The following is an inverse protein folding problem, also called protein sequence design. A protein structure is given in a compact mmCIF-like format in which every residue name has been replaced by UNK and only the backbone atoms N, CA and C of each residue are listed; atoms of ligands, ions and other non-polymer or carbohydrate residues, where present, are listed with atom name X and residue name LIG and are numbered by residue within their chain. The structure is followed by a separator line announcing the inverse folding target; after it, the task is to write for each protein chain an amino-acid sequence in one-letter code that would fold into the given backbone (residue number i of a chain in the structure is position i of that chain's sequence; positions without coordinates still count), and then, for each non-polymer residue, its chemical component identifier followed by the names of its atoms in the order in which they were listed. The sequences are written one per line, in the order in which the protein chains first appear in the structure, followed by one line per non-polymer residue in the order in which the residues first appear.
data_IF_276668417533
#
_entry.id   IF_276668417533
#
_cell.length_a   1.000
_cell.length_b   1.000
_cell.length_c   1.000
_cell.angle_alpha   90.00
_cell.angle_beta   90.00
_cell.angle_gamma   90.00
#
_symmetry.space_group_name_H-M   'P 1'
#
loop_
_entity.id
_entity.type
_entity.pdbx_description
1 polymer ?
#
# COMPACT_ATOMS: atom_id res chain seq x y z
N UNK A 1 22.42 1.34 -21.23
CA UNK A 1 22.43 -0.11 -20.64
C UNK A 1 21.64 0.27 -18.92
N UNK A 2 20.30 0.24 -18.52
CA UNK A 2 19.69 0.47 -17.44
C UNK A 2 21.16 0.42 -16.23
N UNK A 3 21.09 1.35 -15.52
CA UNK A 3 22.01 1.55 -14.37
C UNK A 3 21.48 1.14 -13.05
N UNK A 4 20.92 -0.08 -12.40
CA UNK A 4 19.95 -0.25 -11.47
C UNK A 4 20.82 0.63 -10.09
N UNK A 5 21.67 0.33 -9.60
CA UNK A 5 22.29 1.31 -8.44
C UNK A 5 21.86 2.98 -8.70
N UNK A 6 22.27 2.93 -9.54
CA UNK A 6 22.03 4.72 -9.77
C UNK A 6 20.40 5.24 -9.70
N UNK A 7 19.66 4.20 -10.23
CA UNK A 7 18.02 4.35 -10.21
C UNK A 7 17.66 3.84 -8.97
N UNK A 8 18.44 3.13 -7.74
CA UNK A 8 17.81 3.29 -6.75
C UNK A 8 18.11 4.47 -6.00
N UNK A 9 20.05 4.79 -6.34
CA UNK A 9 20.10 6.41 -5.01
C UNK A 9 18.89 7.43 -6.20
N UNK A 10 18.89 7.45 -7.12
CA UNK A 10 17.56 8.74 -7.42
C UNK A 10 16.64 8.40 -6.99
N UNK A 11 15.87 7.21 -6.66
CA UNK A 11 14.43 7.04 -6.17
C UNK A 11 14.59 7.31 -4.54
N UNK A 12 15.73 6.99 -3.91
CA UNK A 12 16.13 7.34 -2.59
C UNK A 12 16.10 8.72 -2.14
N UNK A 13 16.88 9.51 -3.28
CA UNK A 13 17.07 10.60 -3.01
C UNK A 13 15.69 11.75 -3.36
N UNK A 14 15.04 11.05 -4.21
CA UNK A 14 13.65 12.22 -4.21
C UNK A 14 12.62 11.84 -3.26
N UNK A 15 12.49 10.57 -2.61
CA UNK A 15 11.87 10.47 -1.89
C UNK A 15 12.09 10.99 -0.41
N UNK A 16 13.53 11.47 -0.45
CA UNK A 16 13.97 12.12 0.75
C UNK A 16 13.58 14.12 0.35
N UNK A 17 13.83 13.97 -0.70
CA UNK A 17 13.50 15.77 -0.83
C UNK A 17 11.97 16.35 -0.74
N UNK A 18 11.56 15.20 -1.52
CA UNK A 18 9.74 15.41 -1.43
C UNK A 18 9.39 15.22 -0.32
N UNK A 19 9.93 14.08 0.89
CA UNK A 19 9.41 14.36 2.25
C UNK A 19 9.56 15.91 2.84
N UNK A 20 10.59 16.17 2.83
CA UNK A 20 11.53 17.55 2.88
C UNK A 20 10.27 18.57 2.75
N UNK A 21 9.75 18.41 1.51
CA UNK A 21 9.36 19.32 1.18
C UNK A 21 7.81 19.44 1.66
N UNK A 22 7.00 18.38 1.21
CA UNK A 22 5.49 18.23 1.59
C UNK A 22 5.10 17.57 2.83
N UNK A 23 5.88 16.95 3.83
CA UNK A 23 5.52 16.74 5.41
C UNK A 23 6.73 16.43 6.11
N UNK A 24 7.66 17.35 6.21
CA UNK A 24 8.49 17.74 7.50
C UNK A 24 8.45 16.64 8.34
N UNK A 25 9.21 15.17 8.67
CA UNK A 25 9.12 14.67 9.77
C UNK A 25 7.81 13.42 9.80
N UNK A 26 7.43 13.66 8.68
CA UNK A 26 6.28 12.57 8.83
C UNK A 26 6.22 11.04 8.28
N UNK A 27 5.53 10.00 9.03
CA UNK A 27 5.74 8.70 8.26
C UNK A 27 5.50 8.74 7.21
N UNK A 28 6.02 7.29 6.51
CA UNK A 28 5.68 6.97 5.48
C UNK A 28 4.95 5.56 5.37
N UNK A 29 3.58 5.67 5.03
CA UNK A 29 2.90 4.48 5.11
C UNK A 29 2.76 3.85 3.92
N UNK A 30 2.80 2.42 3.85
CA UNK A 30 2.94 1.56 3.10
C UNK A 30 2.31 0.75 3.27
N UNK A 31 1.28 0.35 2.00
CA UNK A 31 0.34 -1.20 2.01
C UNK A 31 1.25 -2.60 1.81
N UNK A 32 1.34 -3.32 2.70
CA UNK A 32 2.48 -4.52 2.34
C UNK A 32 1.30 -5.52 1.95
N UNK A 33 1.73 -6.03 0.64
CA UNK A 33 0.53 -7.34 0.00
C UNK A 33 1.34 -8.61 -0.22
N UNK A 34 2.67 -8.91 0.55
CA UNK A 34 3.22 -9.81 0.13
C UNK A 34 3.99 -10.05 -1.51
N UNK A 35 3.87 -8.96 -2.30
CA UNK A 35 4.48 -8.77 -3.56
C UNK A 35 5.30 -7.76 -3.62
N UNK A 36 6.07 -8.11 -4.82
CA UNK A 36 7.52 -7.84 -4.82
C UNK A 36 7.56 -6.01 -5.30
N UNK A 37 6.36 -5.57 -5.76
CA UNK A 37 6.27 -4.20 -5.68
C UNK A 37 5.87 -3.28 -4.12
N UNK A 38 5.42 -3.64 -3.58
CA UNK A 38 5.13 -3.49 -2.32
C UNK A 38 6.51 -3.31 -1.37
N UNK A 39 7.03 -4.51 -1.55
CA UNK A 39 8.50 -4.59 -1.09
C UNK A 39 9.28 -3.72 -1.63
N UNK A 40 9.75 -3.70 -2.33
CA UNK A 40 10.87 -2.84 -3.63
C UNK A 40 10.42 -1.06 -2.65
N UNK A 41 9.03 -0.57 -3.02
CA UNK A 41 8.22 0.24 -2.36
C UNK A 41 8.70 1.14 -1.39
N UNK A 42 8.37 -0.39 0.46
CA UNK A 42 8.61 -0.49 1.12
C UNK A 42 10.33 -0.07 1.66
N UNK A 43 11.02 -0.94 0.89
CA UNK A 43 12.91 -0.87 1.10
C UNK A 43 13.49 0.59 0.14
N UNK A 44 12.92 1.07 -0.43
CA UNK A 44 13.36 2.46 -0.96
C UNK A 44 13.04 3.84 0.10
N UNK A 45 11.79 3.38 0.69
CA UNK A 45 11.33 4.21 1.81
C UNK A 45 12.53 4.23 3.33
N UNK A 46 12.46 3.05 3.60
CA UNK A 46 13.35 2.44 4.68
C UNK A 46 14.81 3.05 4.29
N UNK A 47 15.55 3.14 3.30
CA UNK A 47 16.58 3.56 2.77
C UNK A 47 16.78 5.06 3.18
N UNK A 48 15.55 5.32 2.36
CA UNK A 48 15.27 6.80 2.41
C UNK A 48 15.13 7.53 3.98
N UNK A 49 14.99 7.48 4.77
CA UNK A 49 14.03 7.88 6.15
C UNK A 49 14.61 7.30 7.28
N UNK A 50 14.94 5.89 7.25
CA UNK A 50 15.13 4.52 8.36
C UNK A 50 13.85 3.92 8.73
N UNK A 51 13.43 2.47 9.08
CA UNK A 51 12.88 1.82 9.22
C UNK A 51 11.45 2.56 10.19
N UNK A 52 12.17 3.28 11.38
CA UNK A 52 11.66 3.99 12.34
C UNK A 52 10.63 4.91 11.84
N UNK A 53 10.72 5.24 10.78
CA UNK A 53 9.67 6.37 10.14
C UNK A 53 8.93 6.08 8.91
N UNK A 54 8.81 4.09 8.77
CA UNK A 54 8.27 3.26 7.68
C UNK A 54 6.96 2.84 8.74
N UNK A 55 5.54 2.56 8.25
CA UNK A 55 4.53 1.76 9.10
C UNK A 55 4.43 1.14 7.61
N UNK A 56 4.48 -0.34 7.69
CA UNK A 56 3.19 -1.15 7.05
C UNK A 56 2.36 -1.59 7.75
N UNK A 57 1.10 -1.63 6.48
CA UNK A 57 -0.09 -1.77 6.87
C UNK A 57 -0.89 -2.78 6.28
N UNK A 58 -0.78 -4.19 6.46
CA UNK A 58 -1.01 -5.72 5.69
C UNK A 58 -2.97 -5.49 5.93
N UNK A 59 -3.31 -5.83 4.90
CA UNK A 59 -4.86 -5.37 4.65
C UNK A 59 -5.87 -6.16 3.88
N UNK A 60 -5.36 -7.97 4.57
CA UNK A 60 -6.40 -8.92 4.17
C UNK A 60 -7.57 -8.91 3.95
N UNK A 61 -8.53 -9.40 2.69
CA UNK A 61 -9.85 -9.08 2.58
C UNK A 61 -10.29 -10.77 2.97
N UNK A 62 -10.91 -10.50 4.10
CA UNK A 62 -11.15 -12.31 4.56
C UNK A 62 -9.73 -13.08 5.22
N UNK A 63 -9.42 -14.04 4.88
CA UNK A 63 -8.98 -15.38 5.14
C UNK A 63 -7.44 -15.04 3.87
N UNK A 64 -6.56 -15.22 3.76
CA UNK A 64 -5.28 -14.92 2.99
C UNK A 64 -4.39 -16.08 3.42
N UNK A 65 -4.49 -17.34 2.31
CA UNK A 65 -3.08 -18.13 2.62
C UNK A 65 -1.66 -17.55 2.67
N UNK A 66 -1.24 -16.43 1.88
CA UNK A 66 -0.44 -16.61 1.71
C UNK A 66 0.12 -15.17 2.77
N UNK A 67 -0.48 -14.86 3.54
CA UNK A 67 -0.72 -13.72 4.45
C UNK A 67 1.18 -13.77 5.13
N UNK A 68 1.68 -14.99 5.82
CA UNK A 68 2.55 -14.96 5.99
C UNK A 68 3.95 -14.21 5.44
N UNK A 69 3.65 -14.09 4.40
CA UNK A 69 4.72 -13.37 3.41
C UNK A 69 4.47 -12.39 3.67
N UNK A 70 3.66 -11.55 4.19
CA UNK A 70 3.53 -9.95 4.04
C UNK A 70 4.37 -9.78 5.71
N UNK A 71 4.10 -10.63 6.95
CA UNK A 71 4.33 -10.78 7.82
C UNK A 71 5.85 -10.71 7.93
N UNK A 72 6.58 -11.58 7.24
CA UNK A 72 7.79 -12.30 7.49
C UNK A 72 8.99 -10.58 6.21
N UNK A 73 7.91 -10.15 5.36
CA UNK A 73 8.66 -9.13 4.79
C UNK A 73 8.86 -7.55 5.93
N UNK A 74 7.47 -7.65 6.40
CA UNK A 74 7.83 -6.46 7.68
C UNK A 74 8.63 -6.61 8.94
N UNK A 75 8.67 -7.94 9.39
CA UNK A 75 9.91 -7.87 10.22
C UNK A 75 11.24 -8.75 10.17
N UNK A 76 11.35 -9.52 9.27
CA UNK A 76 12.30 -10.09 8.91
C UNK A 76 13.33 -9.48 7.58
N UNK A 77 12.88 -9.11 6.69
CA UNK A 77 12.95 -8.49 5.63
C UNK A 77 13.56 -6.42 5.96
N UNK A 78 12.49 -6.06 6.22
CA UNK A 78 12.77 -4.46 6.22
C UNK A 78 12.82 -3.88 7.88
N UNK A 79 12.39 -4.85 8.81
CA UNK A 79 12.58 -4.40 10.06
C UNK A 79 12.14 -3.44 10.70
N UNK A 80 10.42 -3.02 9.91
CA UNK A 80 9.67 -2.19 9.84
C UNK A 80 8.29 -2.50 11.09
N UNK A 81 7.50 -1.50 12.32
CA UNK A 81 6.59 -1.58 12.84
C UNK A 81 5.17 -1.77 11.33
N UNK A 82 4.47 -2.54 11.83
CA UNK A 82 2.92 -3.01 10.91
C UNK A 82 1.90 -3.16 11.94
N UNK A 83 1.00 -2.69 11.42
CA UNK A 83 -0.44 -2.68 11.30
C UNK A 83 -0.86 -4.23 10.51
N UNK A 84 -2.07 -4.56 11.16
CA UNK A 84 -2.71 -5.82 10.27
C UNK A 84 -4.28 -5.68 10.57
N UNK A 85 -5.02 -5.22 9.48
CA UNK A 85 -6.35 -4.37 9.59
C UNK A 85 -6.99 -5.24 7.84
N UNK A 86 -7.89 -6.04 8.64
CA UNK A 86 -8.66 -7.14 8.07
C UNK A 86 -9.75 -6.09 7.37
N UNK A 87 -10.24 -6.23 5.49
CA UNK A 87 -10.90 -5.21 5.37
C UNK A 87 -11.95 -6.25 5.01
N UNK A 88 -12.22 -7.47 5.39
CA UNK A 88 -13.40 -8.50 4.99
C UNK A 88 -14.63 -8.36 5.16
N UNK A 89 -14.84 -7.97 6.78
CA UNK A 89 -15.93 -7.31 7.28
C UNK A 89 -17.08 -6.37 6.61
N UNK A 90 -16.02 -4.96 6.34
CA UNK A 90 -16.42 -3.86 5.87
C UNK A 90 -16.59 -4.45 3.97
N UNK A 91 -15.85 -5.17 3.42
CA UNK A 91 -15.98 -5.40 2.16
C UNK A 91 -17.42 -6.26 2.51
N UNK A 92 -17.78 -6.83 2.73
CA UNK A 92 -19.02 -7.75 2.89
C UNK A 92 -20.37 -7.24 3.43
N UNK A 93 -19.94 -6.27 4.44
CA UNK A 93 -21.66 -5.36 4.69
C UNK A 93 -21.85 -4.48 3.61
N UNK A 94 -20.53 -3.94 2.98
CA UNK A 94 -20.81 -2.86 1.45
C UNK A 94 -21.55 -3.60 0.94
N UNK A 95 -21.25 -5.11 0.54
CA UNK A 95 -21.47 -5.60 -0.71
C UNK A 95 -23.38 -6.04 -0.32
N UNK A 96 -23.16 -6.92 0.91
CA UNK A 96 -24.47 -7.31 1.36
C UNK A 96 -25.98 -5.76 1.31
N UNK A 97 -25.13 -4.74 1.43
CA UNK A 97 -26.22 -3.29 1.47
C UNK A 97 -26.70 -3.10 -0.05
N UNK A 98 -25.35 -3.35 -0.64
CA UNK A 98 -25.68 -2.90 -2.46
C UNK A 98 -26.28 -3.47 -2.46
N UNK A 99 -26.35 -5.41 -2.44
CA UNK A 99 -27.08 -6.66 -3.13
C UNK A 99 -28.84 -6.11 -2.76
N UNK A 100 -29.12 -5.22 -1.74
CA UNK A 100 -30.43 -4.56 -1.57
C UNK A 100 -31.38 -4.07 -1.85
N UNK A 101 -30.31 -3.18 -2.23
CA UNK A 101 -30.80 -2.47 -3.41
C UNK A 101 -30.74 -2.52 -4.89
N UNK A 102 -29.63 -2.52 -5.57
CA UNK A 102 -29.55 -3.59 -7.00
C UNK A 102 -28.70 -4.29 -6.95
N UNK A 103 -28.80 -5.27 -8.48
CA UNK A 103 -27.85 -6.44 -8.68
C UNK A 103 -26.67 -5.59 -8.52
N UNK A 104 -25.56 -6.38 -8.08
CA UNK A 104 -24.08 -6.20 -7.56
C UNK A 104 -23.12 -7.19 -9.14
N UNK A 105 -22.61 -5.98 -9.73
CA UNK A 105 -21.84 -6.62 -10.60
C UNK A 105 -20.12 -7.71 -10.32
N UNK A 106 -19.88 -8.29 -11.44
CA UNK A 106 -18.55 -8.65 -10.87
C UNK A 106 -17.15 -7.54 -10.71
N UNK A 107 -17.45 -6.68 -11.62
CA UNK A 107 -16.62 -5.06 -11.58
C UNK A 107 -16.40 -5.03 -10.48
N UNK A 108 -17.80 -4.36 -10.19
CA UNK A 108 -18.16 -4.15 -8.26
C UNK A 108 -17.42 -4.61 -7.47
N UNK A 109 -17.69 -6.14 -7.20
CA UNK A 109 -16.49 -7.18 -6.35
C UNK A 109 -15.43 -6.95 -6.72
N UNK A 110 -14.94 -7.05 -7.58
CA UNK A 110 -13.22 -7.22 -7.97
C UNK A 110 -12.85 -5.47 -7.44
N UNK A 111 -13.21 -4.37 -7.89
CA UNK A 111 -12.67 -3.17 -7.14
C UNK A 111 -12.80 -2.84 -5.84
N UNK A 112 -14.07 -3.15 -5.31
CA UNK A 112 -14.55 -3.01 -3.82
C UNK A 112 -13.50 -2.94 -3.30
N UNK A 113 -12.72 -4.71 -3.20
CA UNK A 113 -11.68 -4.16 -1.79
C UNK A 113 -10.25 -3.70 -2.24
N UNK A 114 -9.52 -3.31 -3.42
CA UNK A 114 -8.58 -2.21 -3.42
C UNK A 114 -9.04 -1.19 -2.87
N UNK A 115 -10.38 -0.38 -3.05
CA UNK A 115 -10.76 0.81 -2.76
C UNK A 115 -10.73 1.16 -1.34
N UNK A 116 -11.49 0.35 -0.55
CA UNK A 116 -11.09 0.00 0.93
C UNK A 116 -9.48 -0.06 1.87
N UNK A 117 -9.12 -1.06 0.96
CA UNK A 117 -7.72 -0.59 1.40
C UNK A 117 -7.18 0.66 1.13
N UNK A 118 -7.02 1.47 -0.21
CA UNK A 118 -6.98 2.47 0.32
C UNK A 118 -7.63 3.70 0.85
N UNK A 119 -8.81 3.53 1.36
CA UNK A 119 -9.42 4.29 2.54
C UNK A 119 -9.00 4.16 3.79
N UNK A 120 -8.56 2.82 3.70
CA UNK A 120 -7.60 2.44 5.34
C UNK A 120 -6.36 3.39 5.42
N UNK A 121 -5.52 2.90 4.14
CA UNK A 121 -4.24 3.82 4.02
C UNK A 121 -4.38 5.13 4.68
N UNK A 122 -5.18 5.89 3.91
CA UNK A 122 -5.42 7.15 4.49
C UNK A 122 -5.96 7.17 5.51
N UNK A 123 -6.51 6.79 6.34
CA UNK A 123 -7.16 6.94 7.62
C UNK A 123 -5.87 6.73 8.60
N UNK A 124 -5.17 5.72 8.52
CA UNK A 124 -3.78 5.36 9.21
C UNK A 124 -3.29 6.31 9.05
N UNK A 125 -2.72 7.00 8.07
CA UNK A 125 -2.00 7.70 7.40
C UNK A 125 -2.30 9.66 8.30
N UNK A 126 -3.09 9.73 8.16
CA UNK A 126 -3.53 10.44 9.32
C UNK A 126 -4.08 10.81 10.86
N UNK A 127 -3.88 9.05 11.13
CA UNK A 127 -3.92 8.69 12.50
C UNK A 127 -2.56 8.62 12.81
N UNK A 128 -1.60 8.64 12.39
CA UNK A 128 0.12 8.48 12.37
C UNK A 128 0.68 9.56 12.12
N UNK A 129 0.33 10.40 11.44
CA UNK A 129 1.12 11.89 10.84
C UNK A 129 2.05 11.68 9.72
N UNK A 130 1.27 10.56 8.81
CA UNK A 130 1.36 9.98 7.63
C UNK A 130 1.53 10.51 5.93
N UNK A 131 2.05 9.87 5.15
CA UNK A 131 1.75 10.10 3.96
C UNK A 131 1.74 8.99 3.21
N UNK A 132 0.58 8.18 2.55
CA UNK A 132 0.58 7.26 1.90
C UNK A 132 1.50 6.86 0.66
N UNK A 133 2.15 5.70 0.38
CA UNK A 133 3.00 5.42 -0.67
C UNK A 133 2.09 4.75 -1.61
N UNK A 134 2.15 5.22 -2.57
CA UNK A 134 1.90 4.54 -4.21
C UNK A 134 2.79 3.64 -4.62
N UNK A 135 2.10 2.26 -4.84
CA UNK A 135 3.01 0.96 -5.00
C UNK A 135 2.69 0.31 -6.42
N UNK A 136 2.30 0.76 -7.06
CA UNK A 136 2.09 0.37 -8.59
C UNK A 136 2.75 0.97 -9.27
N UNK A 137 3.49 0.11 -10.50
CA UNK A 137 4.46 0.25 -11.09
C UNK A 137 4.02 1.04 -12.23
N UNK A 138 5.31 1.11 -13.41
CA UNK A 138 4.90 1.93 -14.34
C UNK A 138 4.02 1.42 -15.33
N UNK A 139 4.36 -0.62 -15.72
CA UNK A 139 3.97 -1.04 -16.41
C UNK A 139 2.20 -1.29 -16.22
N UNK A 140 1.95 -1.40 -14.78
CA UNK A 140 0.20 -1.32 -14.59
C UNK A 140 -0.30 0.17 -14.46
N UNK A 141 0.36 0.81 -14.55
CA UNK A 141 -0.05 2.18 -15.47
C UNK A 141 -0.35 2.32 -17.10
N UNK A 142 1.04 1.68 -17.84
CA UNK A 142 0.45 1.88 -19.21
C UNK A 142 -0.56 1.48 -19.74
N UNK A 143 -0.64 -0.06 -19.15
CA UNK A 143 -1.99 -0.96 -19.62
C UNK A 143 -3.40 -0.14 -19.21
N UNK A 144 -3.26 0.10 -18.42
CA UNK A 144 -4.12 0.50 -16.87
C UNK A 144 -4.65 -0.63 -16.42
N UNK A 145 -4.29 -1.74 -15.94
CA UNK A 145 -4.26 -2.93 -15.01
C UNK A 145 -3.88 -2.47 -13.25
N UNK A 146 -4.70 -1.39 -13.29
CA UNK A 146 -4.97 -1.07 -11.47
C UNK A 146 -6.75 -0.50 -11.43
N UNK A 147 -7.24 -0.55 -10.13
CA UNK A 147 -8.31 0.17 -9.69
C UNK A 147 -8.00 1.75 -9.52
N UNK A 148 -9.18 2.70 -10.04
CA UNK A 148 -8.90 3.96 -10.15
C UNK A 148 -9.93 4.32 -8.82
N UNK A 149 -8.85 4.72 -7.80
CA UNK A 149 -9.25 5.13 -6.24
C UNK A 149 -8.95 4.01 -5.47
N UNK A 150 -8.40 3.18 -5.79
CA UNK A 150 -7.77 1.91 -4.96
C UNK A 150 -6.37 2.23 -5.37
N UNK A 151 -5.83 1.65 -5.96
CA UNK A 151 -4.54 0.99 -5.81
C UNK A 151 -3.84 1.77 -6.96
N UNK A 152 -4.73 2.74 -7.87
CA UNK A 152 -3.97 3.26 -8.76
C UNK A 152 -4.42 5.11 -8.24
N UNK A 153 -3.99 5.45 -6.64
CA UNK A 153 -4.59 6.57 -6.40
C UNK A 153 -3.63 7.75 -6.63
#
# INVERSE_FOLDING_TARGET
MFNVKKATNDCIQWIRDWREENGPGCNLIVGISGGVDSLVAAELCVEAIGADKVLGVIMPNREQDDIDVAYDICQYVLGIDYLTINVGSAYDNIIDQMDLAFNVTDQTLINLAPRLRMATLYGVSQSHNGRVVNTCNLSEDYIGYSTRYGDAA
#
